data_IF_774549618443
#
_entry.id   IF_774549618443
#
_cell.length_a   1.000
_cell.length_b   1.000
_cell.length_c   1.000
_cell.angle_alpha   90.00
_cell.angle_beta   90.00
_cell.angle_gamma   90.00
#
_symmetry.space_group_name_H-M   'P 1'
#
loop_
_entity.id
_entity.type
_entity.pdbx_description
1 polymer ?
#
# COMPACT_ATOMS: atom_id res chain seq x y z
N UNK A 1 -8.55 -15.56 19.55
CA UNK A 1 -8.00 -13.83 19.04
C UNK A 1 -8.12 -13.30 20.33
N UNK A 2 -6.88 -12.24 20.23
CA UNK A 2 -6.24 -11.85 21.90
C UNK A 2 -7.13 -10.53 21.87
N UNK A 3 -7.29 -10.19 23.12
CA UNK A 3 -8.30 -9.52 23.11
C UNK A 3 -7.79 -8.43 22.28
N UNK A 4 -6.70 -7.52 22.58
CA UNK A 4 -6.17 -6.36 21.89
C UNK A 4 -6.60 -6.57 19.95
N UNK A 5 -6.70 -6.98 19.44
CA UNK A 5 -6.91 -7.04 18.27
C UNK A 5 -8.62 -6.73 18.38
N UNK A 6 -9.19 -6.80 19.05
CA UNK A 6 -10.62 -6.59 19.43
C UNK A 6 -10.72 -5.03 19.42
N UNK A 7 -9.71 -4.74 20.20
CA UNK A 7 -9.77 -3.35 20.53
C UNK A 7 -9.24 -2.23 18.88
N UNK A 8 -8.00 -3.43 18.66
CA UNK A 8 -7.81 -2.52 17.49
C UNK A 8 -8.68 -2.28 16.26
N UNK A 9 -9.61 -3.84 16.04
CA UNK A 9 -10.30 -3.51 15.48
C UNK A 9 -11.78 -2.23 15.25
N UNK A 10 -12.25 -2.13 16.73
CA UNK A 10 -12.70 -1.07 16.86
C UNK A 10 -12.40 0.48 16.71
N UNK A 11 -11.35 0.67 17.57
CA UNK A 11 -10.53 1.67 16.71
C UNK A 11 -10.52 2.14 15.56
N UNK A 12 -10.19 0.88 14.74
CA UNK A 12 -10.10 1.09 13.13
C UNK A 12 -12.03 1.49 12.79
N UNK A 13 -12.64 1.32 13.13
CA UNK A 13 -13.81 1.41 12.89
C UNK A 13 -14.27 3.16 13.20
N UNK A 14 -13.73 3.63 13.96
CA UNK A 14 -14.11 5.42 14.16
C UNK A 14 -13.56 6.02 13.52
N UNK A 15 -12.25 5.69 12.43
CA UNK A 15 -11.55 6.55 12.04
C UNK A 15 -10.96 7.74 12.42
N UNK A 16 -10.84 8.91 11.59
CA UNK A 16 -9.62 10.10 11.70
C UNK A 16 -10.06 11.08 12.96
N UNK A 17 -11.15 10.50 13.74
CA UNK A 17 -12.01 11.43 14.55
C UNK A 17 -11.69 11.47 15.84
N UNK A 18 -10.81 10.25 16.45
CA UNK A 18 -9.95 9.50 17.23
C UNK A 18 -10.82 9.49 18.45
N UNK A 19 -10.78 8.51 19.65
CA UNK A 19 -11.64 8.32 20.73
C UNK A 19 -10.99 7.94 22.16
N UNK A 20 -11.76 8.32 23.10
CA UNK A 20 -11.48 8.13 24.38
C UNK A 20 -11.14 6.94 24.65
N UNK A 21 -10.30 6.74 25.54
CA UNK A 21 -10.67 5.25 26.38
C UNK A 21 -11.90 4.54 27.18
N UNK A 22 -12.21 5.80 27.40
CA UNK A 22 -13.25 5.64 28.14
C UNK A 22 -14.83 5.33 26.76
N UNK A 23 -15.05 5.96 26.35
CA UNK A 23 -15.43 5.97 25.00
C UNK A 23 -15.66 4.08 24.39
N UNK A 24 -14.43 4.10 24.35
CA UNK A 24 -13.97 2.39 23.48
C UNK A 24 -14.59 1.68 24.35
N UNK A 25 -14.31 2.21 25.91
CA UNK A 25 -14.51 0.76 27.23
C UNK A 25 -15.85 0.32 27.22
N UNK A 26 -16.78 1.66 27.13
CA UNK A 26 -18.38 1.64 27.02
C UNK A 26 -19.24 0.55 25.81
N UNK A 27 -17.90 0.94 24.14
CA UNK A 27 -18.46 0.12 23.50
C UNK A 27 -18.23 -1.47 23.19
N UNK A 28 -17.00 -1.60 23.96
CA UNK A 28 -16.25 -3.29 24.05
C UNK A 28 -16.88 -3.51 25.05
N UNK A 29 -17.71 -2.91 25.96
CA UNK A 29 -18.34 -3.64 27.73
C UNK A 29 -16.40 -4.44 28.05
N UNK A 30 -15.72 -3.07 28.01
CA UNK A 30 -14.68 -3.64 28.74
C UNK A 30 -14.05 -2.75 30.04
N UNK A 31 -13.47 -3.08 31.01
CA UNK A 31 -12.92 -1.85 31.87
C UNK A 31 -11.89 -0.96 31.54
N UNK A 32 -12.27 0.46 31.55
CA UNK A 32 -11.37 1.78 30.85
C UNK A 32 -9.66 1.67 31.52
N UNK A 33 -9.41 0.43 32.71
CA UNK A 33 -8.08 0.07 32.97
C UNK A 33 -7.57 -1.08 31.69
N UNK A 34 -8.23 -2.11 31.46
CA UNK A 34 -8.28 -2.94 30.67
C UNK A 34 -7.70 -2.44 29.09
N UNK A 35 -8.77 -1.42 28.67
CA UNK A 35 -8.47 -0.61 27.21
C UNK A 35 -7.41 -0.18 27.47
N UNK A 36 -7.39 0.49 28.29
CA UNK A 36 -5.74 1.71 28.29
C UNK A 36 -4.41 0.50 28.57
N UNK A 37 -4.64 -0.23 29.01
CA UNK A 37 -3.62 -1.39 28.66
C UNK A 37 -3.51 -1.64 27.16
N UNK A 38 -4.43 -2.24 26.43
CA UNK A 38 -4.19 -2.74 25.21
C UNK A 38 -3.85 -1.57 24.22
N UNK A 39 -4.08 -0.23 24.82
CA UNK A 39 -3.83 1.20 24.07
C UNK A 39 -2.36 1.23 23.67
N UNK A 40 -1.77 0.94 25.40
CA UNK A 40 -0.56 1.06 25.49
C UNK A 40 0.53 0.34 24.70
N UNK A 41 -0.04 -1.37 24.41
CA UNK A 41 0.17 -2.15 23.54
C UNK A 41 0.22 -1.89 22.38
N UNK A 42 -0.92 -1.28 21.68
CA UNK A 42 -0.69 -1.06 20.21
C UNK A 42 0.20 0.24 20.25
N UNK A 43 0.04 1.22 20.90
CA UNK A 43 1.50 2.23 20.81
C UNK A 43 2.39 1.82 20.80
N UNK A 44 3.24 0.99 21.66
CA UNK A 44 4.55 0.05 21.21
C UNK A 44 4.62 -0.44 20.21
N UNK A 45 3.53 -1.26 19.65
CA UNK A 45 3.47 -1.85 18.18
C UNK A 45 3.70 -0.91 17.15
N UNK A 46 2.91 0.47 17.73
CA UNK A 46 2.82 1.70 16.26
C UNK A 46 1.80 1.49 15.60
N UNK A 47 1.30 0.92 16.02
CA UNK A 47 -0.34 0.57 15.63
C UNK A 47 -1.74 1.71 15.89
N UNK A 48 -1.02 2.58 16.97
CA UNK A 48 -1.74 3.39 17.60
C UNK A 48 -1.10 4.79 17.97
N UNK A 49 -2.02 6.06 17.41
CA UNK A 49 -1.18 6.74 17.67
C UNK A 49 -2.40 7.96 19.37
N UNK A 50 -1.77 8.24 20.11
CA UNK A 50 -2.19 9.33 21.12
C UNK A 50 -2.19 10.45 20.87
N UNK A 51 -3.37 11.66 20.80
CA UNK A 51 -3.48 13.18 20.22
C UNK A 51 -3.92 13.66 21.70
N UNK A 52 -3.43 15.08 21.58
CA UNK A 52 -3.41 15.80 23.35
C UNK A 52 -3.40 14.77 24.26
N UNK A 53 -3.40 15.83 25.77
CA UNK A 53 -2.96 15.59 26.81
C UNK A 53 -3.82 15.13 27.87
N UNK A 54 -4.77 15.77 27.57
CA UNK A 54 -6.14 15.99 28.48
C UNK A 54 -7.59 16.61 28.28
N UNK A 55 -8.46 15.68 27.17
CA UNK A 55 -8.76 14.37 27.21
C UNK A 55 -7.30 13.55 26.02
N UNK A 56 -7.08 12.67 26.25
CA UNK A 56 -6.22 11.72 24.91
C UNK A 56 -7.15 11.06 24.21
N UNK A 57 -7.09 11.16 23.05
CA UNK A 57 -7.71 10.74 22.13
C UNK A 57 -6.71 9.57 21.35
N UNK A 58 -7.38 8.77 21.03
CA UNK A 58 -6.64 7.28 20.20
C UNK A 58 -6.82 7.01 19.43
N UNK A 59 -6.32 7.56 17.85
CA UNK A 59 -6.48 7.01 16.23
C UNK A 59 -5.59 5.43 16.61
N UNK A 60 -6.41 4.53 15.40
CA UNK A 60 -5.54 3.79 14.53
C UNK A 60 -4.60 4.42 13.74
N UNK A 61 -3.75 3.90 14.10
CA UNK A 61 -2.54 4.08 12.62
C UNK A 61 -2.67 2.55 12.09
N UNK A 62 -3.72 2.84 11.75
CA UNK A 62 -4.08 1.89 10.58
C UNK A 62 -2.63 2.30 9.40
N UNK A 63 -1.41 0.81 9.19
CA UNK A 63 -0.45 0.80 8.27
C UNK A 63 -1.31 1.49 6.96
N UNK A 64 -0.79 2.70 6.43
CA UNK A 64 -2.00 2.90 5.31
C UNK A 64 -1.43 2.39 4.73
N UNK A 65 -2.19 0.80 4.12
CA UNK A 65 -2.25 0.39 2.69
C UNK A 65 -2.74 1.77 2.01
N UNK A 66 -1.52 2.05 1.34
CA UNK A 66 -2.02 3.30 0.68
C UNK A 66 -2.69 3.00 -1.01
N UNK A 67 -3.85 3.05 -0.42
CA UNK A 67 -4.71 2.16 -1.79
C UNK A 67 -4.98 4.85 -1.73
N UNK A 68 -4.56 5.05 -2.81
CA UNK A 68 -4.68 6.34 -3.14
C UNK A 68 -6.30 6.06 -4.00
N UNK A 69 -6.67 6.29 -3.28
CA UNK A 69 -8.20 5.60 -3.83
C UNK A 69 -8.61 7.20 -4.76
N UNK A 70 -7.01 7.92 -5.36
CA UNK A 70 -7.94 8.99 -6.37
C UNK A 70 -6.53 9.30 -7.18
N UNK A 71 -5.44 8.58 -6.84
CA UNK A 71 -4.43 8.96 -8.43
C UNK A 71 -4.76 7.98 -9.55
N UNK A 72 -5.17 8.74 -10.81
CA UNK A 72 -5.52 7.77 -11.81
C UNK A 72 -3.88 6.75 -12.06
N UNK A 73 -4.51 5.35 -11.88
CA UNK A 73 -4.18 4.67 -11.80
C UNK A 73 -3.58 4.14 -13.47
N UNK A 74 -1.72 4.40 -13.23
CA UNK A 74 -1.38 4.22 -14.55
C UNK A 74 -1.67 2.66 -15.43
N UNK A 75 -2.00 2.07 -14.85
CA UNK A 75 -2.45 1.27 -15.65
C UNK A 75 -3.78 1.05 -16.12
N UNK A 76 -4.92 2.20 -15.71
CA UNK A 76 -6.21 2.23 -16.53
C UNK A 76 -5.87 2.25 -17.93
N UNK A 77 -5.17 2.50 -18.50
CA UNK A 77 -4.66 2.18 -19.69
C UNK A 77 -4.60 1.44 -20.82
N UNK A 78 -4.25 0.12 -19.43
CA UNK A 78 -3.83 -1.01 -20.00
C UNK A 78 -5.13 -2.29 -20.77
N UNK A 79 -5.41 -2.75 -20.93
CA UNK A 79 -6.41 -3.54 -22.11
C UNK A 79 -6.58 -4.59 -21.04
N UNK A 80 -7.69 -5.12 -20.53
CA UNK A 80 -7.97 -5.66 -19.14
C UNK A 80 -7.75 -5.79 -17.85
N UNK A 81 -7.34 -4.12 -17.50
CA UNK A 81 -7.07 -3.71 -16.04
C UNK A 81 -8.18 -4.26 -15.06
N UNK A 82 -9.24 -4.23 -15.42
CA UNK A 82 -10.23 -4.45 -14.18
C UNK A 82 -10.93 -6.38 -14.73
N UNK A 83 -9.81 -6.99 -15.53
CA UNK A 83 -10.32 -8.29 -16.04
C UNK A 83 -9.57 -9.11 -16.05
N UNK A 84 -9.04 -9.91 -17.11
CA UNK A 84 -8.21 -10.82 -17.73
C UNK A 84 -6.63 -10.49 -17.04
N UNK A 85 -6.26 -9.39 -16.79
CA UNK A 85 -4.82 -8.83 -16.36
C UNK A 85 -4.49 -7.89 -15.53
N UNK A 86 -5.83 -7.98 -14.42
CA UNK A 86 -5.69 -7.78 -12.97
C UNK A 86 -4.51 -8.50 -12.15
N UNK A 87 -4.74 -9.90 -12.05
CA UNK A 87 -3.53 -10.64 -11.55
C UNK A 87 -2.12 -10.03 -11.92
N UNK A 88 -1.59 -9.81 -13.28
CA UNK A 88 -0.48 -9.36 -13.96
C UNK A 88 -0.40 -7.68 -13.17
N UNK A 89 -1.06 -6.72 -13.17
CA UNK A 89 -1.14 -5.56 -12.74
C UNK A 89 -0.71 -5.76 -10.81
N UNK A 90 -1.52 -6.38 -10.44
CA UNK A 90 -1.46 -6.72 -8.84
C UNK A 90 0.02 -7.01 -8.65
N UNK A 91 0.32 -7.91 -9.36
CA UNK A 91 2.48 -8.36 -8.98
C UNK A 91 3.24 -7.29 -9.69
N UNK A 92 2.80 -6.32 -10.70
CA UNK A 92 3.22 -5.32 -10.88
C UNK A 92 3.66 -4.48 -10.27
N UNK A 93 2.39 -4.26 -9.63
CA UNK A 93 2.48 -3.20 -8.56
C UNK A 93 2.98 -3.34 -7.25
N UNK A 94 2.62 -5.07 -6.69
CA UNK A 94 3.76 -5.27 -5.87
C UNK A 94 5.18 -5.32 -5.70
N UNK A 95 5.86 -5.90 -7.04
CA UNK A 95 7.05 -5.82 -7.47
C UNK A 95 7.70 -4.08 -7.30
N UNK A 96 7.01 -3.04 -8.08
CA UNK A 96 7.49 -1.68 -7.88
C UNK A 96 7.49 -0.92 -6.27
N UNK A 97 6.73 -2.02 -5.74
CA UNK A 97 6.46 -1.14 -4.07
C UNK A 97 7.50 -1.88 -3.11
N UNK A 98 7.89 -3.25 -3.35
CA UNK A 98 8.64 -3.99 -2.75
C UNK A 98 10.24 -3.44 -2.34
N UNK A 99 10.11 -3.75 -0.94
CA UNK A 99 11.32 -2.90 -0.16
C UNK A 99 12.36 -3.52 -0.64
N UNK A 100 13.65 -3.01 -0.73
CA UNK A 100 14.07 -1.25 -0.64
C UNK A 100 13.78 -0.15 -1.67
N UNK A 101 14.10 -0.98 -2.81
CA UNK A 101 14.35 -0.20 -3.89
C UNK A 101 13.16 -1.01 -5.52
N UNK A 102 12.10 -2.13 -5.11
CA UNK A 102 11.45 -2.39 -5.80
C UNK A 102 12.49 -4.04 -6.21
N UNK A 103 11.53 -5.09 -6.71
CA UNK A 103 11.52 -6.08 -7.47
C UNK A 103 11.84 -6.06 -8.93
N UNK A 104 13.05 -6.89 -9.19
CA UNK A 104 12.75 -6.82 -10.89
C UNK A 104 11.83 -7.59 -11.74
N UNK A 105 11.50 -7.03 -12.74
CA UNK A 105 10.08 -7.42 -13.36
C UNK A 105 10.55 -8.35 -15.04
N UNK A 106 10.07 -9.37 -14.98
CA UNK A 106 10.15 -9.93 -16.73
C UNK A 106 9.09 -10.00 -17.33
N UNK A 107 9.00 -9.39 -18.41
CA UNK A 107 8.05 -9.63 -18.97
C UNK A 107 7.99 -10.77 -20.50
N UNK A 108 6.90 -11.56 -20.62
CA UNK A 108 7.45 -12.77 -21.32
C UNK A 108 5.84 -12.78 -22.26
N UNK A 109 5.98 -13.01 -23.48
CA UNK A 109 5.14 -13.10 -24.45
C UNK A 109 5.39 -13.10 -25.78
N UNK A 110 4.32 -13.19 -26.69
CA UNK A 110 4.99 -13.07 -28.20
C UNK A 110 5.44 -11.33 -28.67
N UNK A 111 5.47 -11.85 -30.07
CA UNK A 111 5.64 -10.57 -30.45
C UNK A 111 4.27 -9.72 -30.52
N UNK A 112 3.89 -8.51 -30.77
CA UNK A 112 2.67 -7.63 -31.00
C UNK A 112 1.75 -7.61 -29.64
N UNK A 113 2.36 -8.22 -28.57
CA UNK A 113 1.35 -8.42 -27.60
C UNK A 113 1.02 -6.98 -26.42
N UNK A 114 1.75 -5.82 -26.74
CA UNK A 114 2.12 -4.59 -25.97
C UNK A 114 3.07 -4.82 -24.64
N UNK A 115 4.30 -5.62 -24.47
CA UNK A 115 5.23 -5.90 -23.72
C UNK A 115 5.65 -4.37 -23.17
N UNK A 116 6.45 -3.92 -24.30
CA UNK A 116 6.97 -2.52 -24.72
C UNK A 116 5.90 -1.76 -23.78
N UNK A 117 4.83 -1.77 -24.36
CA UNK A 117 3.92 -0.55 -23.47
C UNK A 117 3.57 -0.56 -22.02
N UNK A 118 3.32 -2.20 -21.76
CA UNK A 118 3.74 -2.78 -20.30
C UNK A 118 4.57 -1.86 -19.29
N UNK A 119 5.68 -2.35 -20.05
CA UNK A 119 7.04 -1.82 -19.12
C UNK A 119 7.08 -0.15 -18.67
N UNK A 120 6.26 0.87 -20.35
CA UNK A 120 6.44 2.12 -19.73
C UNK A 120 5.05 2.22 -19.11
N UNK A 121 4.33 1.45 -18.73
CA UNK A 121 3.02 2.42 -18.08
C UNK A 121 3.45 1.94 -16.20
N UNK A 122 4.16 0.49 -15.89
CA UNK A 122 5.15 0.20 -15.13
C UNK A 122 6.24 1.71 -14.64
N UNK A 123 6.71 2.23 -15.28
CA UNK A 123 7.77 3.04 -15.63
C UNK A 123 7.07 4.78 -14.47
N UNK A 124 5.67 4.67 -15.39
CA UNK A 124 5.26 5.86 -15.40
C UNK A 124 4.12 5.50 -13.52
N UNK A 125 4.18 4.21 -13.43
CA UNK A 125 3.47 4.11 -12.00
C UNK A 125 4.41 4.08 -10.76
N UNK A 126 5.76 3.80 -10.89
CA UNK A 126 6.93 4.01 -10.47
C UNK A 126 7.51 5.36 -10.19
N UNK A 127 6.97 6.03 -11.26
CA UNK A 127 7.14 7.58 -10.57
C UNK A 127 6.15 8.32 -10.02
N UNK A 128 4.72 7.86 -10.02
CA UNK A 128 3.50 8.19 -9.49
C UNK A 128 3.85 7.90 -8.33
N UNK A 129 3.69 6.39 -7.65
CA UNK A 129 4.53 5.65 -6.42
C UNK A 129 5.52 6.59 -5.46
N UNK A 130 6.55 7.41 -6.30
CA UNK A 130 7.94 8.15 -5.83
C UNK A 130 9.16 7.08 -5.57
N UNK A 131 8.88 6.08 -5.84
CA UNK A 131 9.90 4.75 -5.79
C UNK A 131 11.30 5.34 -7.15
N UNK A 132 10.88 6.23 -7.83
CA UNK A 132 11.42 6.43 -8.89
C UNK A 132 11.61 7.69 -9.07
N UNK A 133 12.22 8.98 -8.95
CA UNK A 133 12.57 9.81 -9.14
C UNK A 133 12.10 10.49 -10.22
N UNK A 134 11.04 11.94 -9.99
CA UNK A 134 10.69 12.26 -11.62
C UNK A 134 11.06 12.61 -12.57
N UNK A 135 12.76 13.08 -12.37
CA UNK A 135 13.84 12.96 -13.12
C UNK A 135 14.56 12.09 -13.61
N UNK A 136 13.90 10.90 -13.17
CA UNK A 136 14.90 9.32 -13.64
C UNK A 136 14.78 8.88 -14.80
N UNK A 137 16.48 8.98 -15.44
CA UNK A 137 16.40 8.26 -16.96
C UNK A 137 15.57 6.63 -17.28
N UNK A 138 14.73 6.73 -18.00
CA UNK A 138 13.77 5.64 -18.66
C UNK A 138 15.35 5.51 -19.89
N UNK A 139 15.46 3.87 -19.87
CA UNK A 139 16.62 3.32 -21.13
C UNK A 139 15.52 2.18 -21.25
N UNK A 140 15.96 2.55 -23.18
CA UNK A 140 15.16 0.95 -23.93
C UNK A 140 16.20 0.66 -24.67
N UNK A 141 15.87 -0.83 -24.32
CA UNK A 141 17.07 -1.29 -25.66
C UNK A 141 15.95 -2.84 -25.84
N UNK A 142 16.22 -2.59 -27.25
CA UNK A 142 15.92 -3.42 -28.24
C UNK A 142 16.51 -4.50 -28.86
N UNK A 143 16.71 -5.82 -28.55
CA UNK A 143 18.18 -6.56 -28.89
C UNK A 143 17.90 -7.68 -30.21
N UNK A 144 16.87 -7.08 -31.36
CA UNK A 144 16.60 -8.05 -32.59
C UNK A 144 17.06 -7.68 -33.67
N UNK A 145 18.40 -6.87 -33.09
CA UNK A 145 18.97 -6.36 -34.10
C UNK A 145 20.98 -7.17 -33.87
N UNK A 146 20.84 -7.54 -33.19
CA UNK A 146 22.57 -8.42 -32.10
C UNK A 146 22.51 -9.81 -33.63
N UNK A 147 22.67 -9.38 -34.80
CA UNK A 147 23.26 -10.41 -35.59
C UNK A 147 24.83 -11.01 -34.92
N UNK A 148 25.37 -11.95 -34.41
CA UNK A 148 26.43 -12.46 -34.32
C UNK A 148 26.88 -12.38 -35.54
N UNK A 149 28.21 -10.81 -35.97
CA UNK A 149 28.99 -10.94 -36.90
C UNK A 149 29.83 -12.07 -36.24
N UNK A 150 29.71 -13.25 -36.73
CA UNK A 150 30.68 -14.62 -37.07
C UNK A 150 32.05 -14.26 -37.60
#
# INVERSE_FOLDING_TARGET
MKAQDRVYEALVHVGNDGVTAAQLAKKLELSRPVVSHYLNGLLKEGRAAKKGTKPVYWTAIAERKMQPACQADAFQDFIGYNGSQKAVIEQCRAAVNYPPDGLPIIINGKSGVGKSFLASLIYRYACDQGVIGADAPFYYFELCGLRQQS
#
